data_IF_904570037438
#
_entry.id   IF_904570037438
#
_cell.length_a   1.000
_cell.length_b   1.000
_cell.length_c   1.000
_cell.angle_alpha   90.00
_cell.angle_beta   90.00
_cell.angle_gamma   90.00
#
_symmetry.space_group_name_H-M   'P 1'
#
loop_
_entity.id
_entity.type
_entity.pdbx_description
1 polymer ?
#
# COMPACT_ATOMS: atom_id res chain seq x y z
N UNK A 1 6.57 12.23 -5.29
CA UNK A 1 6.09 13.47 -4.78
C UNK A 1 4.83 13.28 -4.51
N UNK A 2 3.83 12.88 -5.58
CA UNK A 2 2.65 12.63 -5.81
C UNK A 2 2.10 11.76 -4.82
N UNK A 3 2.63 10.59 -4.38
CA UNK A 3 2.04 9.63 -3.04
C UNK A 3 1.78 10.04 -1.91
N UNK A 4 3.22 11.00 -1.58
CA UNK A 4 3.05 11.34 0.03
C UNK A 4 1.48 12.48 -0.27
N UNK A 5 1.06 13.23 -1.39
CA UNK A 5 0.17 13.84 -1.06
C UNK A 5 -0.93 13.02 -0.93
N UNK A 6 -0.92 11.73 -1.64
CA UNK A 6 -2.35 10.64 -2.03
C UNK A 6 -2.34 10.29 -0.34
N UNK A 7 -0.96 10.19 0.68
CA UNK A 7 -1.23 9.42 1.59
C UNK A 7 -1.83 10.33 3.24
N UNK A 8 -1.83 11.67 2.66
CA UNK A 8 -1.92 12.67 3.43
C UNK A 8 -3.51 12.82 3.17
N UNK A 9 -4.23 13.01 2.39
CA UNK A 9 -5.65 12.86 1.82
C UNK A 9 -6.05 11.90 2.62
N UNK A 10 -5.33 10.70 2.28
CA UNK A 10 -5.96 9.51 3.26
C UNK A 10 -5.95 9.14 4.77
N UNK A 11 -5.45 10.20 5.55
CA UNK A 11 -4.82 10.24 6.84
C UNK A 11 -5.90 9.84 7.59
N UNK A 12 -7.19 10.25 7.01
CA UNK A 12 -8.29 10.05 8.01
C UNK A 12 -9.26 8.64 7.87
N UNK A 13 -8.51 7.94 6.78
CA UNK A 13 -9.14 6.80 6.02
C UNK A 13 -8.72 5.80 7.30
N UNK A 14 -9.53 4.32 6.42
CA UNK A 14 -9.29 3.54 7.71
C UNK A 14 -7.55 2.67 8.11
N UNK A 15 -7.47 2.07 9.17
CA UNK A 15 -6.52 2.30 9.36
C UNK A 15 -5.52 1.32 8.44
N UNK A 16 -6.20 0.03 7.52
CA UNK A 16 -5.46 -0.68 7.00
C UNK A 16 -5.05 0.17 5.32
N UNK A 17 -5.90 1.09 5.07
CA UNK A 17 -5.86 2.02 3.64
C UNK A 17 -4.81 2.79 3.82
N UNK A 18 -4.47 3.25 5.28
CA UNK A 18 -3.02 4.09 5.88
C UNK A 18 -1.94 3.46 5.19
N UNK A 19 -2.26 1.60 5.76
CA UNK A 19 -0.83 0.71 5.73
C UNK A 19 -0.74 0.75 4.53
N UNK A 20 -1.72 0.43 3.52
CA UNK A 20 -1.19 0.70 2.34
C UNK A 20 -0.56 1.82 1.51
N UNK A 21 -1.57 2.82 1.85
CA UNK A 21 -0.56 4.67 1.54
C UNK A 21 1.05 3.61 2.19
N UNK A 22 1.46 3.51 3.14
CA UNK A 22 2.65 3.98 3.55
C UNK A 22 3.63 2.83 2.51
N UNK A 23 3.13 1.64 3.03
CA UNK A 23 3.78 0.75 1.66
C UNK A 23 4.30 1.43 0.12
N UNK A 24 3.10 2.20 -0.31
CA UNK A 24 2.88 2.56 -1.63
C UNK A 24 4.35 3.81 -1.62
N UNK A 25 3.96 4.66 -0.64
CA UNK A 25 5.35 5.69 -0.73
C UNK A 25 6.42 4.90 -0.54
N UNK A 26 7.04 4.16 0.38
CA UNK A 26 8.49 3.23 0.44
C UNK A 26 8.68 2.94 -0.99
N UNK A 27 7.60 2.09 -1.21
CA UNK A 27 8.07 1.52 -2.73
C UNK A 27 8.27 2.64 -4.02
N UNK A 28 7.78 3.75 -4.13
CA UNK A 28 8.00 4.51 -5.21
C UNK A 28 9.47 5.30 -4.45
N UNK A 29 9.60 5.63 -3.35
CA UNK A 29 11.26 6.01 -3.06
C UNK A 29 12.38 4.92 -3.42
N UNK A 30 11.93 3.45 -3.12
CA UNK A 30 13.25 2.62 -3.02
C UNK A 30 13.73 2.21 -4.63
N UNK A 31 12.25 2.54 -5.84
CA UNK A 31 12.08 2.30 -6.84
C UNK A 31 13.18 3.77 -7.58
N UNK A 32 12.83 4.97 -6.97
CA UNK A 32 13.39 6.12 -7.53
C UNK A 32 15.16 5.88 -7.13
N UNK A 33 15.24 5.73 -5.74
CA UNK A 33 16.46 5.60 -6.11
C UNK A 33 17.53 4.37 -6.60
N UNK A 34 16.68 3.55 -6.60
CA UNK A 34 17.37 2.02 -7.64
C UNK A 34 17.63 2.13 -8.53
N UNK A 35 16.65 3.17 -9.52
CA UNK A 35 16.98 3.89 -10.96
C UNK A 35 17.83 4.88 -11.08
N UNK A 36 18.04 5.79 -9.94
CA UNK A 36 19.21 6.68 -9.91
C UNK A 36 20.92 6.03 -9.43
N UNK A 37 20.89 5.23 -8.84
CA UNK A 37 21.91 4.55 -7.94
C UNK A 37 22.13 3.02 -8.91
N UNK A 38 22.00 2.73 -9.42
CA UNK A 38 22.18 1.22 -10.87
C UNK A 38 22.23 0.44 -9.77
N UNK A 39 22.15 0.22 -8.64
CA UNK A 39 22.72 -0.97 -7.81
C UNK A 39 20.93 -1.95 -7.87
N UNK A 40 21.30 -3.18 -8.49
CA UNK A 40 20.82 -4.23 -8.27
C UNK A 40 20.16 -4.48 -7.16
N UNK A 41 20.51 -4.94 -5.96
CA UNK A 41 20.02 -5.36 -4.40
C UNK A 41 18.91 -4.56 -4.16
N UNK A 42 18.62 -3.21 -4.47
CA UNK A 42 18.07 -1.86 -4.06
C UNK A 42 16.19 -2.33 -4.65
N UNK A 43 16.84 -2.75 -6.22
CA UNK A 43 15.64 -2.89 -6.97
C UNK A 43 14.92 -4.12 -6.63
N UNK A 44 15.57 -5.25 -6.16
CA UNK A 44 15.02 -6.83 -5.44
C UNK A 44 14.11 -6.19 -4.41
N UNK A 45 14.80 -5.46 -3.33
CA UNK A 45 14.57 -5.14 -2.10
C UNK A 45 12.80 -4.33 -2.75
N UNK A 46 12.71 -3.16 -3.53
CA UNK A 46 11.75 -2.58 -3.69
C UNK A 46 10.93 -3.16 -4.21
N UNK A 47 10.84 -4.51 -5.17
CA UNK A 47 10.39 -5.60 -5.88
C UNK A 47 9.26 -6.35 -4.45
N UNK A 48 9.97 -6.46 -3.52
CA UNK A 48 9.56 -7.38 -2.14
C UNK A 48 8.83 -6.28 -1.83
N UNK A 49 8.95 -5.25 -0.89
CA UNK A 49 7.68 -3.88 -1.48
C UNK A 49 6.85 -3.90 -2.14
N UNK A 50 6.61 -4.00 -3.43
CA UNK A 50 5.90 -4.16 -4.13
C UNK A 50 4.99 -5.11 -4.05
N UNK A 51 5.39 -6.38 -3.96
CA UNK A 51 4.47 -8.25 -3.30
C UNK A 51 3.51 -7.51 -2.37
N UNK A 52 4.52 -6.98 -1.21
CA UNK A 52 3.22 -6.58 0.15
C UNK A 52 2.31 -5.38 -0.49
N UNK A 53 2.65 -4.87 -0.96
CA UNK A 53 1.51 -3.67 -1.51
C UNK A 53 0.26 -3.89 -1.87
N UNK A 54 0.74 -4.99 -2.85
CA UNK A 54 -0.30 -5.78 -4.20
C UNK A 54 -1.28 -6.84 -2.63
N UNK A 55 -0.68 -7.59 -2.18
CA UNK A 55 -1.34 -7.84 -1.01
C UNK A 55 -2.25 -7.55 0.17
N UNK A 56 -1.83 -6.01 0.72
CA UNK A 56 -2.55 -4.77 1.61
C UNK A 56 -3.56 -4.09 0.30
N UNK A 57 -3.21 -4.10 -1.19
CA UNK A 57 -4.62 -3.93 -1.38
C UNK A 57 -5.65 -4.67 -1.91
N UNK A 58 -5.57 -5.80 -2.30
CA UNK A 58 -5.99 -7.18 -1.98
C UNK A 58 -6.96 -7.32 -0.96
N UNK A 59 -5.90 -7.34 0.16
CA UNK A 59 -7.07 -7.26 1.44
C UNK A 59 -7.83 -6.32 1.64
N UNK A 60 -7.78 -4.75 1.29
CA UNK A 60 -8.43 -3.66 1.27
C UNK A 60 -9.49 -3.84 0.32
N UNK A 61 -9.44 -4.64 -1.11
CA UNK A 61 -10.27 -4.50 -1.63
C UNK A 61 -11.28 -6.08 -1.54
N UNK A 62 -10.99 -6.59 -1.05
CA UNK A 62 -12.18 -7.53 -0.22
C UNK A 62 -12.85 -7.77 0.72
N UNK A 63 -12.11 -6.46 1.95
CA UNK A 63 -12.23 -6.01 3.41
C UNK A 63 -14.11 -5.36 2.39
N UNK A 64 -13.47 -4.22 1.57
CA UNK A 64 -14.75 -3.27 1.02
C UNK A 64 -15.72 -3.79 0.19
N UNK A 65 -15.39 -5.20 -0.19
CA UNK A 65 -16.39 -6.17 -1.22
C UNK A 65 -17.40 -6.99 0.02
N UNK A 66 -16.69 -7.39 0.67
CA UNK A 66 -17.43 -8.52 1.93
C UNK A 66 -18.39 -7.64 2.86
N UNK A 67 -17.27 -6.26 3.42
CA UNK A 67 -18.41 -5.93 4.06
C UNK A 67 -19.89 -4.65 3.55
N UNK A 68 -19.30 -4.24 2.39
CA UNK A 68 -20.77 -3.55 1.65
C UNK A 68 -21.62 -5.23 1.39
N UNK A 69 -21.10 -6.16 0.72
CA UNK A 69 -22.24 -7.03 0.45
C UNK A 69 -22.92 -7.99 1.63
N UNK A 70 -21.93 -8.32 2.72
CA UNK A 70 -22.66 -8.71 4.14
C UNK A 70 -22.66 -7.75 5.48
N UNK A 71 -23.53 -7.82 5.95
CA UNK A 71 -23.85 -7.35 7.51
C UNK A 71 -23.72 -8.13 8.67
N UNK A 72 -23.57 -9.49 8.41
CA UNK A 72 -23.26 -10.45 9.21
C UNK A 72 -21.61 -10.98 9.66
N UNK A 73 -20.75 -10.30 8.54
CA UNK A 73 -19.30 -11.02 8.55
C UNK A 73 -18.97 -9.34 8.14
N UNK A 74 -17.96 -8.84 8.99
CA UNK A 74 -17.11 -7.76 9.14
C UNK A 74 -15.81 -8.21 9.39
N UNK A 75 -14.79 -7.76 8.18
CA UNK A 75 -13.32 -7.81 8.41
C UNK A 75 -13.18 -6.51 8.79
N UNK A 76 -12.45 -6.65 9.80
CA UNK A 76 -12.14 -5.62 10.71
C UNK A 76 -11.08 -4.85 9.55
N UNK A 77 -11.40 -3.50 8.98
CA UNK A 77 -10.36 -2.16 8.32
C UNK A 77 -9.58 -1.57 9.32
N UNK A 78 -10.34 -1.56 10.78
CA UNK A 78 -9.64 -0.52 11.49
C UNK A 78 -10.25 1.01 11.39
#
# INVERSE_FOLDING_TARGET
IWVIILLLCNLKANTSTRIMFYLLNARVHLATIADFSGIRPISVIGGYFGILLALAAFYNCSAILINKNNSLFNVPVG
#
